data_IF_852443896445
#
_entry.id   IF_852443896445
#
_cell.length_a   1.000
_cell.length_b   1.000
_cell.length_c   1.000
_cell.angle_alpha   90.00
_cell.angle_beta   90.00
_cell.angle_gamma   90.00
#
_symmetry.space_group_name_H-M   'P 1'
#
loop_
_entity.id
_entity.type
_entity.pdbx_description
1 polymer ?
#
# COMPACT_ATOMS: atom_id res chain seq x y z
N UNK A 1 27.23 31.85 18.27
CA UNK A 1 27.29 31.62 16.76
C UNK A 1 25.05 31.91 16.55
N UNK A 2 25.27 32.29 15.43
CA UNK A 2 23.36 32.78 14.89
C UNK A 2 23.10 31.31 14.17
N UNK A 3 22.12 30.90 14.82
CA UNK A 3 21.50 29.50 14.19
C UNK A 3 19.92 30.28 13.41
N UNK A 4 19.98 30.06 12.11
CA UNK A 4 19.05 30.13 11.73
C UNK A 4 18.12 28.67 10.96
N UNK A 5 17.15 28.85 11.66
CA UNK A 5 16.28 27.60 11.22
C UNK A 5 14.40 27.68 10.47
N UNK A 6 14.84 26.66 9.30
CA UNK A 6 13.24 26.76 8.33
C UNK A 6 11.94 26.22 9.26
N UNK A 7 10.95 26.15 9.65
CA UNK A 7 10.42 25.04 10.39
C UNK A 7 8.59 25.74 9.31
N UNK A 8 8.74 24.34 8.98
CA UNK A 8 7.45 24.10 8.18
C UNK A 8 6.16 23.83 9.34
N UNK A 9 5.30 24.75 9.47
CA UNK A 9 4.10 23.57 10.50
C UNK A 9 2.91 23.23 9.33
N UNK A 10 1.79 22.02 10.14
CA UNK A 10 1.15 21.46 9.62
C UNK A 10 1.29 21.23 7.90
N UNK A 11 2.64 20.39 8.07
CA UNK A 11 3.19 19.75 6.49
C UNK A 11 2.00 19.15 5.24
N UNK A 12 2.14 19.59 4.17
CA UNK A 12 1.01 19.25 3.20
C UNK A 12 2.19 18.45 2.12
N UNK A 13 1.38 17.86 1.24
CA UNK A 13 2.54 17.07 0.38
C UNK A 13 2.94 18.05 -1.08
N UNK A 14 2.21 19.14 -1.55
CA UNK A 14 2.83 20.69 -1.77
C UNK A 14 4.59 20.82 -1.56
N UNK A 15 4.42 20.91 0.33
CA UNK A 15 5.64 21.03 0.51
C UNK A 15 6.93 19.74 0.48
N UNK A 16 6.93 19.23 -0.30
CA UNK A 16 7.80 18.26 -0.65
C UNK A 16 8.91 18.87 -1.27
N UNK A 17 9.84 18.86 -1.16
CA UNK A 17 10.82 19.27 -2.40
C UNK A 17 12.25 20.29 -1.62
N UNK A 18 13.00 20.17 -1.98
CA UNK A 18 14.67 20.68 -1.24
C UNK A 18 14.55 22.62 -1.13
N UNK A 19 14.94 22.47 -0.05
CA UNK A 19 14.84 23.91 0.46
C UNK A 19 16.56 24.27 0.42
N UNK A 20 16.42 25.78 0.22
CA UNK A 20 18.07 26.36 -0.11
C UNK A 20 18.19 27.14 1.26
N UNK A 21 19.37 27.10 1.94
CA UNK A 21 19.97 28.34 3.04
C UNK A 21 20.98 28.68 2.40
N UNK A 22 20.62 29.89 2.01
CA UNK A 22 21.93 31.09 1.40
C UNK A 22 22.41 32.31 2.35
N UNK A 23 23.51 32.27 2.34
CA UNK A 23 23.91 33.57 3.47
C UNK A 23 24.92 33.99 2.47
N UNK A 24 24.28 36.08 2.26
CA UNK A 24 25.70 36.85 1.53
C UNK A 24 26.96 36.68 2.62
N UNK A 25 27.81 35.87 2.28
CA UNK A 25 29.19 36.00 2.72
C UNK A 25 29.97 36.21 1.22
N UNK A 26 31.30 36.79 1.68
CA UNK A 26 32.31 36.46 0.45
C UNK A 26 33.63 35.18 1.33
N UNK A 27 33.33 34.28 0.37
CA UNK A 27 32.20 33.58 -0.70
C UNK A 27 31.26 33.49 0.03
N UNK A 28 29.82 33.34 -1.09
CA UNK A 28 28.87 33.04 -0.50
C UNK A 28 28.84 31.88 0.06
N UNK A 29 28.31 31.35 1.58
CA UNK A 29 27.60 30.03 1.75
C UNK A 29 26.11 29.79 1.69
N UNK A 30 25.95 28.52 1.42
CA UNK A 30 24.87 27.70 1.07
C UNK A 30 25.13 26.42 1.57
N UNK A 31 23.55 25.66 2.21
CA UNK A 31 23.23 24.69 2.61
C UNK A 31 21.47 24.19 1.78
N UNK A 32 21.75 23.09 1.28
CA UNK A 32 20.47 22.60 0.42
C UNK A 32 20.09 21.16 1.61
N UNK A 33 18.66 21.10 2.14
CA UNK A 33 18.12 20.13 2.03
C UNK A 33 16.71 19.84 1.89
N UNK A 34 16.63 18.60 1.64
CA UNK A 34 15.47 17.86 1.12
C UNK A 34 14.38 17.51 1.65
N UNK A 35 12.96 17.80 1.80
CA UNK A 35 11.76 17.34 2.41
C UNK A 35 11.09 16.29 1.37
N UNK A 36 10.95 14.85 1.88
CA UNK A 36 9.92 13.88 1.69
C UNK A 36 8.85 13.90 2.21
N UNK A 37 7.62 14.28 2.02
CA UNK A 37 6.24 14.44 2.88
C UNK A 37 6.12 13.09 2.77
N UNK A 38 5.60 11.95 3.70
CA UNK A 38 4.92 11.16 3.51
C UNK A 38 3.76 10.75 3.34
N UNK A 39 2.44 10.52 2.85
CA UNK A 39 1.23 10.60 2.86
C UNK A 39 0.65 9.12 3.65
N UNK A 40 0.07 8.91 4.16
CA UNK A 40 -0.53 7.60 5.07
C UNK A 40 -1.38 6.64 4.07
N UNK A 41 -1.42 5.66 3.56
CA UNK A 41 -2.03 4.87 3.15
C UNK A 41 -3.03 4.88 2.85
N UNK A 42 -4.33 4.66 2.11
CA UNK A 42 -5.51 4.96 2.13
C UNK A 42 -5.63 4.06 1.11
N UNK A 43 -7.21 3.05 1.43
CA UNK A 43 -7.54 2.32 0.48
C UNK A 43 -8.41 2.87 -0.56
N UNK A 44 -9.01 2.47 -1.80
CA UNK A 44 -9.82 3.43 -2.45
C UNK A 44 -10.43 2.61 -2.72
N UNK A 45 -11.77 2.63 -2.10
CA UNK A 45 -12.66 0.65 -1.89
C UNK A 45 -13.67 0.91 -3.24
N UNK A 46 -14.46 1.96 -3.75
CA UNK A 46 -14.95 2.26 -4.82
C UNK A 46 -14.25 2.44 -6.39
N UNK A 47 -12.80 1.75 -6.15
CA UNK A 47 -11.56 1.52 -7.37
C UNK A 47 -11.09 -0.08 -6.99
N UNK A 48 -11.69 -0.59 -5.42
CA UNK A 48 -11.35 -1.86 -5.05
C UNK A 48 -12.34 -2.78 -5.90
N UNK A 49 -12.03 -4.23 -6.30
CA UNK A 49 -13.15 -5.41 -5.97
C UNK A 49 -14.08 -4.74 -5.19
N UNK A 50 -15.44 -5.06 -5.51
CA UNK A 50 -16.62 -5.75 -4.93
C UNK A 50 -16.89 -7.13 -3.89
N UNK A 51 -18.23 -7.50 -3.36
CA UNK A 51 -18.36 -8.71 -3.16
C UNK A 51 -18.19 -9.71 -4.72
N UNK A 52 -17.54 -10.98 -4.76
CA UNK A 52 -17.20 -11.45 -6.01
C UNK A 52 -18.22 -12.75 -5.65
N UNK A 53 -18.77 -13.88 -6.48
CA UNK A 53 -18.76 -14.92 -6.83
C UNK A 53 -18.43 -15.97 -7.98
N UNK A 54 -17.64 -16.82 -8.01
CA UNK A 54 -17.08 -17.40 -8.31
C UNK A 54 -17.29 -18.94 -8.94
N UNK A 55 -17.56 -19.50 -9.48
CA UNK A 55 -17.76 -21.15 -9.89
C UNK A 55 -16.03 -21.88 -8.90
N UNK A 56 -16.24 -22.85 -8.59
CA UNK A 56 -15.00 -23.87 -8.41
C UNK A 56 -14.57 -24.13 -9.12
N UNK A 57 -13.31 -24.23 -9.17
CA UNK A 57 -12.39 -24.20 -10.45
C UNK A 57 -11.82 -23.16 -11.30
N UNK A 58 -12.75 -22.46 -10.96
CA UNK A 58 -12.25 -20.97 -11.67
C UNK A 58 -11.54 -20.09 -11.40
N UNK A 59 -11.03 -19.20 -11.62
CA UNK A 59 -9.98 -18.36 -11.42
C UNK A 59 -10.66 -17.10 -10.93
N UNK A 60 -10.24 -16.50 -9.63
CA UNK A 60 -11.00 -14.91 -9.28
C UNK A 60 -9.65 -13.88 -8.99
N UNK A 61 -9.57 -12.93 -9.48
CA UNK A 61 -9.47 -11.74 -9.85
C UNK A 61 -9.97 -10.58 -8.42
N UNK A 62 -9.09 -10.07 -7.64
CA UNK A 62 -9.78 -9.43 -6.79
C UNK A 62 -8.53 -8.39 -6.56
N UNK A 63 -8.80 -6.80 -7.04
CA UNK A 63 -8.15 -5.61 -7.25
C UNK A 63 -8.40 -4.91 -6.60
N UNK A 64 -7.07 -4.52 -5.97
CA UNK A 64 -6.92 -3.04 -4.40
C UNK A 64 -6.21 -1.99 -5.27
N UNK A 65 -7.31 -1.01 -4.68
CA UNK A 65 -6.65 0.54 -4.88
C UNK A 65 -6.37 1.22 -3.71
N UNK A 66 -5.17 1.35 -3.53
CA UNK A 66 -4.40 2.21 -2.59
C UNK A 66 -3.65 3.41 -3.14
N UNK A 67 -3.89 4.28 -2.37
CA UNK A 67 -2.88 5.91 -2.55
C UNK A 67 -2.22 6.20 -1.30
N UNK A 68 -0.82 6.55 -1.26
CA UNK A 68 -0.27 6.92 -0.42
C UNK A 68 1.29 7.15 -0.64
N UNK A 69 1.98 7.26 -0.22
CA UNK A 69 3.50 8.23 -0.09
C UNK A 69 4.26 7.61 0.92
N UNK A 70 5.39 6.67 0.97
CA UNK A 70 5.78 5.90 -0.52
C UNK A 70 5.00 5.07 -1.33
N UNK A 71 4.65 4.96 -2.19
CA UNK A 71 3.74 3.72 -2.54
C UNK A 71 3.46 2.33 -1.81
N UNK A 72 2.11 2.07 -1.68
CA UNK A 72 1.73 0.85 -0.26
C UNK A 72 1.85 -0.37 -0.79
N UNK A 73 2.54 -1.11 0.11
CA UNK A 73 2.47 -2.66 -0.48
C UNK A 73 0.86 -3.23 -0.19
N UNK A 74 0.35 -3.59 -0.68
CA UNK A 74 -0.94 -4.64 -0.42
C UNK A 74 -0.80 -6.02 -0.69
N UNK A 75 -1.66 -6.27 0.37
CA UNK A 75 -1.78 -8.05 0.73
C UNK A 75 -2.73 -8.69 1.20
N UNK A 76 -2.93 -9.79 1.15
CA UNK A 76 -4.22 -10.10 1.22
C UNK A 76 -4.26 -11.50 1.93
N UNK A 77 -5.65 -11.60 2.87
CA UNK A 77 -5.20 -12.67 3.69
C UNK A 77 -6.88 -12.93 3.62
N UNK A 78 -6.86 -14.47 4.36
CA UNK A 78 -8.32 -15.03 4.55
C UNK A 78 -8.49 -14.55 6.08
N UNK A 79 -9.84 -14.23 6.12
CA UNK A 79 -10.13 -13.70 8.10
C UNK A 79 -9.95 -14.86 8.44
N UNK A 80 -10.35 -16.02 9.04
CA UNK A 80 -9.94 -17.17 9.46
C UNK A 80 -8.18 -17.09 9.51
N UNK A 81 -7.21 -16.83 8.74
CA UNK A 81 -6.47 -16.62 9.04
C UNK A 81 -5.46 -17.60 8.63
N UNK A 82 -6.07 -18.83 7.47
CA UNK A 82 -5.51 -19.89 6.49
C UNK A 82 -4.81 -19.29 5.65
N UNK A 83 -3.43 -20.06 5.25
CA UNK A 83 -3.12 -19.74 4.13
C UNK A 83 -3.44 -19.58 2.85
N UNK A 84 -3.68 -19.28 1.91
CA UNK A 84 -4.19 -19.11 0.49
C UNK A 84 -3.27 -20.13 0.04
N UNK A 85 -3.82 -21.45 -0.95
CA UNK A 85 -3.43 -22.04 -1.63
C UNK A 85 -2.92 -21.43 -2.82
N UNK A 86 -1.92 -21.68 -3.31
CA UNK A 86 -1.46 -21.30 -4.42
C UNK A 86 -0.93 -21.97 -5.76
N UNK A 87 -1.34 -22.93 -6.61
CA UNK A 87 -0.78 -23.88 -7.76
C UNK A 87 -0.81 -23.31 -9.07
N UNK A 88 0.87 -23.26 -9.46
CA UNK A 88 1.00 -22.58 -10.03
C UNK A 88 0.53 -23.95 -11.77
N UNK A 89 0.17 -23.39 -12.91
CA UNK A 89 -0.66 -24.21 -13.88
C UNK A 89 0.92 -25.24 -14.50
N UNK A 90 -0.04 -26.29 -14.21
CA UNK A 90 1.20 -27.57 -14.80
C UNK A 90 1.87 -27.94 -13.82
N UNK A 91 2.19 -27.75 -12.11
CA UNK A 91 2.83 -28.35 -11.42
C UNK A 91 2.52 -28.56 -10.43
N UNK A 92 3.08 -29.45 -9.61
CA UNK A 92 2.77 -30.16 -7.91
C UNK A 92 3.15 -29.09 -6.74
N UNK A 93 4.10 -28.07 -7.35
CA UNK A 93 4.43 -27.01 -6.14
C UNK A 93 3.61 -26.32 -6.04
N UNK A 94 3.89 -25.76 -4.73
CA UNK A 94 3.03 -24.21 -3.72
C UNK A 94 3.76 -23.50 -4.04
N UNK A 95 3.70 -22.36 -4.36
CA UNK A 95 4.43 -21.43 -4.41
C UNK A 95 3.86 -20.03 -4.04
N UNK A 96 4.11 -19.03 -3.13
CA UNK A 96 3.38 -17.56 -2.53
C UNK A 96 3.15 -16.76 -4.18
N UNK A 97 1.76 -17.28 -4.87
CA UNK A 97 1.12 -16.33 -5.55
C UNK A 97 0.17 -16.66 -6.66
N UNK A 98 -0.90 -15.95 -6.66
CA UNK A 98 -1.88 -16.47 -7.16
C UNK A 98 -2.95 -17.25 -6.72
N UNK A 99 -4.19 -16.90 -6.63
CA UNK A 99 -4.94 -17.29 -5.55
C UNK A 99 -6.08 -18.79 -6.59
N UNK A 100 -6.38 -20.08 -6.46
CA UNK A 100 -7.43 -20.54 -6.64
C UNK A 100 -8.09 -20.82 -5.33
N UNK A 101 -9.07 -20.43 -5.09
CA UNK A 101 -10.12 -20.83 -4.02
C UNK A 101 -11.09 -22.15 -3.81
N UNK A 102 -10.95 -22.87 -2.96
CA UNK A 102 -11.99 -24.21 -3.09
C UNK A 102 -12.60 -24.03 -1.98
N UNK A 103 -12.70 -22.91 -0.89
CA UNK A 103 -14.13 -22.88 0.26
C UNK A 103 -14.18 -21.05 0.19
N UNK A 104 -15.29 -21.20 0.75
CA UNK A 104 -16.05 -19.82 0.90
C UNK A 104 -15.87 -18.82 1.99
N UNK A 105 -15.45 -18.22 1.70
CA UNK A 105 -14.52 -16.81 2.79
C UNK A 105 -14.60 -15.14 2.46
N UNK A 106 -13.77 -14.94 3.41
CA UNK A 106 -13.85 -13.22 3.91
C UNK A 106 -12.37 -12.88 3.28
N UNK A 107 -12.44 -12.23 2.53
CA UNK A 107 -10.97 -11.86 2.48
C UNK A 107 -10.37 -10.27 2.57
N UNK A 108 -9.03 -10.23 3.53
CA UNK A 108 -9.11 -9.00 4.05
C UNK A 108 -7.48 -7.82 3.14
N UNK A 109 -7.82 -6.97 2.80
CA UNK A 109 -6.89 -6.24 2.20
C UNK A 109 -5.83 -5.80 3.23
N UNK A 110 -4.68 -5.81 3.52
CA UNK A 110 -3.46 -5.15 4.55
C UNK A 110 -2.88 -4.03 3.54
N UNK A 111 -3.08 -2.69 3.98
CA UNK A 111 -1.88 -2.20 3.29
C UNK A 111 -0.84 -2.13 4.68
N UNK A 112 0.65 -3.02 4.27
CA UNK A 112 1.51 -2.73 4.93
C UNK A 112 2.59 -1.55 4.74
N UNK A 113 2.59 -0.70 5.45
CA UNK A 113 3.74 0.22 5.77
C UNK A 113 3.90 0.44 6.98
N UNK A 114 5.35 0.72 7.24
CA UNK A 114 5.98 0.58 8.55
C UNK A 114 5.86 1.33 9.84
N UNK A 115 4.49 1.85 9.32
CA UNK A 115 3.83 2.88 10.98
C UNK A 115 2.00 2.36 10.49
N UNK A 116 1.58 2.84 9.36
CA UNK A 116 0.54 2.81 9.12
C UNK A 116 -0.32 1.73 8.49
N UNK A 117 -1.36 1.39 9.36
CA UNK A 117 -1.82 -0.02 8.63
C UNK A 117 -3.09 0.16 8.20
N UNK A 118 -3.87 0.18 7.01
CA UNK A 118 -5.57 -0.01 6.74
C UNK A 118 -5.86 -1.30 6.02
N UNK A 119 -7.31 -1.72 6.26
CA UNK A 119 -8.09 -2.74 5.83
C UNK A 119 -8.92 -2.64 5.51
N UNK A 120 -9.20 -3.28 4.48
CA UNK A 120 -11.07 -3.54 3.75
C UNK A 120 -11.08 -4.81 3.93
N UNK A 121 -12.75 -4.96 3.59
CA UNK A 121 -13.21 -6.87 3.77
C UNK A 121 -13.86 -6.77 2.26
N UNK A 122 -13.50 -7.63 1.76
CA UNK A 122 -14.56 -8.35 0.57
C UNK A 122 -15.10 -10.16 0.67
N UNK A 123 -16.11 -10.37 0.37
CA UNK A 123 -16.38 -11.49 0.71
C UNK A 123 -16.31 -12.11 -0.91
N UNK A 124 -15.71 -13.60 -0.90
CA UNK A 124 -15.42 -14.30 -1.75
C UNK A 124 -16.42 -15.08 -1.73
N UNK A 125 -17.85 -15.87 -2.49
CA UNK A 125 -18.36 -16.90 -2.69
C UNK A 125 -17.74 -17.76 -3.79
N UNK A 126 -18.38 -19.19 -3.30
CA UNK A 126 -18.14 -20.26 -4.63
C UNK A 126 -19.48 -20.95 -4.59
N UNK A 127 -19.30 -20.87 -5.56
CA UNK A 127 -20.49 -21.70 -6.79
C UNK A 127 -20.49 -23.41 -6.53
N UNK A 128 -21.15 -24.18 -6.30
CA UNK A 128 -21.06 -25.26 -7.17
C UNK A 128 -21.39 -25.48 -8.71
#
# INVERSE_FOLDING_TARGET
>A
MRTWRLRIRQLRESDRGCYMCQINTSPMKKQIGCIDVQVPPNIVDEESSADIAVQEGEDAILTCRATGHPPPRVTWKREDGDFMLLRKPGSRELIKGKISLYSTGTLLFFNLNDSFNSHISKELQINE
#
